data_IF_567551822596
#
_entry.id   IF_567551822596
#
_cell.length_a   1.000
_cell.length_b   1.000
_cell.length_c   1.000
_cell.angle_alpha   90.00
_cell.angle_beta   90.00
_cell.angle_gamma   90.00
#
_symmetry.space_group_name_H-M   'P 1'
#
loop_
_entity.id
_entity.type
_entity.pdbx_description
1 polymer ?
#
# COMPACT_ATOMS: atom_id res chain seq x y z
N UNK A 1 24.37 -27.09 23.40
CA UNK A 1 24.80 -26.02 22.94
C UNK A 1 24.52 -25.13 21.98
N UNK A 2 24.23 -23.53 22.03
CA UNK A 2 23.60 -23.03 21.13
C UNK A 2 22.65 -23.12 20.33
N UNK A 3 21.36 -22.79 20.56
CA UNK A 3 20.03 -22.98 20.12
C UNK A 3 20.50 -21.45 19.59
N UNK A 4 20.98 -20.77 18.35
CA UNK A 4 21.05 -19.36 17.74
C UNK A 4 19.68 -18.89 17.94
N UNK A 5 19.24 -17.97 19.33
CA UNK A 5 18.26 -17.34 19.25
C UNK A 5 18.04 -16.52 18.65
N UNK A 6 17.80 -16.60 17.12
CA UNK A 6 17.42 -15.56 15.94
C UNK A 6 15.87 -15.19 15.54
N UNK A 7 15.11 -15.54 16.25
CA UNK A 7 13.55 -15.84 16.17
C UNK A 7 12.83 -14.33 16.84
N UNK A 8 13.63 -13.69 16.93
CA UNK A 8 13.29 -11.73 16.99
C UNK A 8 14.07 -11.04 16.14
N UNK A 9 13.67 -10.89 14.91
CA UNK A 9 13.75 -9.68 14.25
C UNK A 9 12.86 -9.52 13.39
N UNK A 10 12.00 -8.36 13.53
CA UNK A 10 11.09 -8.02 13.01
C UNK A 10 10.96 -7.19 11.91
N UNK A 11 11.05 -7.42 10.62
CA UNK A 11 11.41 -6.45 9.15
C UNK A 11 10.35 -5.46 9.02
N UNK A 12 10.70 -4.10 9.29
CA UNK A 12 9.95 -3.42 8.91
C UNK A 12 10.43 -3.01 7.76
N UNK A 13 9.48 -1.94 6.73
CA UNK A 13 9.23 -1.52 5.76
C UNK A 13 8.24 -0.63 5.00
N UNK A 14 8.49 0.36 4.19
CA UNK A 14 7.49 1.41 4.37
C UNK A 14 7.26 1.47 2.36
N UNK A 15 6.38 1.41 2.27
CA UNK A 15 5.75 1.12 0.74
C UNK A 15 4.93 1.77 0.47
N UNK A 16 4.91 2.80 -0.59
CA UNK A 16 3.80 3.16 -1.82
C UNK A 16 3.49 2.38 -2.43
N UNK A 17 1.85 2.33 -2.43
CA UNK A 17 1.05 2.10 -3.13
C UNK A 17 0.19 3.00 -4.18
N UNK A 18 -0.11 2.74 -4.85
CA UNK A 18 -1.07 3.50 -5.91
C UNK A 18 -2.69 2.67 -5.81
N UNK A 19 -3.59 4.28 -5.81
CA UNK A 19 -4.82 3.42 -5.34
C UNK A 19 -5.50 2.74 -6.42
N UNK A 20 -5.30 3.60 -7.68
CA UNK A 20 -5.31 2.65 -9.38
C UNK A 20 -4.08 2.47 -10.01
N UNK A 21 -4.25 1.43 -10.67
CA UNK A 21 -3.40 1.15 -11.52
C UNK A 21 -2.97 2.37 -12.43
N UNK A 22 -1.85 2.30 -12.94
CA UNK A 22 -1.70 3.63 -14.27
C UNK A 22 -1.80 3.65 -15.22
N UNK A 23 -1.86 2.44 -15.73
CA UNK A 23 -2.52 1.59 -17.13
C UNK A 23 -3.47 0.54 -17.05
N UNK A 24 -4.47 0.49 -17.01
CA UNK A 24 -4.89 -0.76 -16.64
C UNK A 24 -5.44 -1.27 -18.38
N UNK A 25 -5.26 -2.43 -18.42
CA UNK A 25 -6.03 -3.31 -19.80
C UNK A 25 -7.30 -3.44 -19.52
N UNK A 26 -8.50 -3.59 -20.02
CA UNK A 26 -9.69 -4.04 -19.46
C UNK A 26 -10.77 -4.75 -20.75
N UNK A 27 -10.51 -6.05 -21.07
CA UNK A 27 -11.69 -6.25 -21.83
C UNK A 27 -13.22 -5.94 -22.17
N UNK A 28 -13.45 -5.81 -22.65
CA UNK A 28 -14.94 -4.80 -22.76
C UNK A 28 -15.66 -6.10 -24.20
N UNK A 29 -17.37 -5.92 -23.63
CA UNK A 29 -18.45 -6.15 -24.72
C UNK A 29 -18.19 -5.17 -25.68
N UNK A 30 -18.50 -5.31 -27.11
CA UNK A 30 -18.90 -4.06 -28.18
C UNK A 30 -19.95 -3.44 -27.61
N UNK A 31 -20.58 -4.16 -26.59
CA UNK A 31 -22.20 -2.93 -26.19
C UNK A 31 -21.32 -2.25 -25.15
N UNK A 32 -20.42 -2.34 -24.45
CA UNK A 32 -20.30 -1.71 -23.08
C UNK A 32 -19.52 -0.43 -23.51
N UNK A 33 -19.79 0.62 -22.62
CA UNK A 33 -19.94 1.91 -22.61
C UNK A 33 -18.12 1.50 -21.29
N UNK A 34 -16.67 2.15 -21.91
CA UNK A 34 -15.72 2.16 -21.77
C UNK A 34 -15.85 2.36 -19.97
N UNK A 35 -15.15 1.86 -18.90
CA UNK A 35 -15.10 2.77 -17.24
C UNK A 35 -14.54 3.56 -17.26
N UNK A 36 -15.18 5.07 -16.59
CA UNK A 36 -14.83 5.97 -16.73
C UNK A 36 -13.87 6.54 -15.97
N UNK A 37 -12.64 6.94 -15.98
CA UNK A 37 -11.14 6.90 -15.43
C UNK A 37 -11.45 8.43 -14.74
N UNK A 38 -11.40 9.06 -13.37
CA UNK A 38 -11.37 9.78 -12.99
C UNK A 38 -10.01 10.88 -12.95
N UNK A 39 -9.04 9.91 -12.88
CA UNK A 39 -7.64 10.08 -12.92
C UNK A 39 -6.86 10.43 -14.29
N UNK A 40 -6.23 11.46 -14.73
CA UNK A 40 -5.80 11.37 -16.08
C UNK A 40 -4.33 11.04 -16.57
N UNK A 41 -3.44 11.01 -15.11
CA UNK A 41 -1.82 10.95 -15.41
C UNK A 41 -1.46 9.92 -13.98
N UNK A 42 -0.50 9.78 -13.54
CA UNK A 42 0.42 8.62 -13.11
C UNK A 42 0.50 9.84 -11.41
N UNK A 43 0.79 11.21 -12.08
CA UNK A 43 1.38 12.02 -10.91
C UNK A 43 -0.28 12.79 -10.32
N UNK A 44 -1.47 12.29 -10.72
CA UNK A 44 -2.95 12.33 -9.90
C UNK A 44 -3.36 11.41 -8.92
N UNK A 45 -2.81 9.99 -9.57
CA UNK A 45 -3.07 9.18 -9.00
C UNK A 45 -2.81 8.81 -7.09
N UNK A 46 -4.14 8.96 -6.23
CA UNK A 46 -3.74 8.97 -4.81
C UNK A 46 -2.63 7.74 -4.67
N UNK A 47 -1.63 8.28 -3.89
CA UNK A 47 -0.58 7.19 -3.06
C UNK A 47 -0.82 7.04 -1.67
N UNK A 48 -0.90 6.10 -1.66
CA UNK A 48 -1.43 5.30 0.08
C UNK A 48 -0.31 4.60 1.10
N UNK A 49 0.96 5.28 1.49
CA UNK A 49 1.89 4.87 2.09
C UNK A 49 1.72 3.99 3.19
N UNK A 50 1.81 2.74 3.01
CA UNK A 50 1.57 1.43 4.28
C UNK A 50 2.93 1.39 4.48
N UNK A 51 3.47 0.99 6.34
CA UNK A 51 4.31 0.07 7.09
C UNK A 51 3.63 -1.16 7.05
N UNK A 52 4.86 -1.90 7.14
CA UNK A 52 4.56 -2.96 7.17
C UNK A 52 5.28 -4.05 8.12
N UNK A 53 4.62 -4.49 8.60
CA UNK A 53 5.86 -5.54 9.64
C UNK A 53 5.72 -7.31 9.35
N UNK A 54 6.60 -7.63 9.16
CA UNK A 54 6.86 -9.23 8.59
C UNK A 54 8.09 -10.04 10.11
N UNK A 55 8.14 -10.89 10.05
CA UNK A 55 8.85 -11.66 11.22
C UNK A 55 8.87 -13.41 10.33
N UNK A 56 9.78 -13.71 10.61
CA UNK A 56 10.31 -15.03 10.28
C UNK A 56 8.81 -15.68 10.78
N UNK A 57 8.49 -17.12 10.01
CA UNK A 57 7.45 -18.23 10.29
C UNK A 57 8.24 -18.83 11.85
N UNK A 58 7.07 -18.92 12.80
CA UNK A 58 7.68 -19.87 14.07
C UNK A 58 6.92 -21.52 13.68
N UNK A 59 7.74 -22.23 14.36
CA UNK A 59 7.48 -23.44 14.16
C UNK A 59 7.64 -24.09 15.63
N UNK A 60 6.98 -25.20 15.83
CA UNK A 60 7.09 -26.12 16.97
C UNK A 60 7.99 -26.68 16.76
N UNK A 61 8.48 -27.72 17.67
CA UNK A 61 9.56 -28.74 17.79
C UNK A 61 8.47 -30.06 16.78
N UNK A 62 7.79 -30.14 16.70
CA UNK A 62 6.73 -30.78 15.37
C UNK A 62 6.89 -30.50 14.73
N UNK A 63 7.04 -29.31 14.05
CA UNK A 63 7.24 -28.74 12.85
C UNK A 63 5.81 -28.24 12.17
N UNK A 64 5.05 -27.89 13.45
CA UNK A 64 3.75 -27.24 13.14
C UNK A 64 3.96 -25.77 13.24
N UNK A 65 3.33 -25.34 12.43
CA UNK A 65 3.48 -23.82 12.40
C UNK A 65 2.49 -23.13 13.73
N UNK A 66 2.91 -21.97 14.49
CA UNK A 66 2.53 -21.23 15.64
C UNK A 66 2.02 -19.97 14.84
N UNK A 67 3.34 -19.95 14.26
CA UNK A 67 3.03 -18.18 13.49
C UNK A 67 3.86 -17.84 12.38
N UNK A 68 2.49 -17.27 11.52
CA UNK A 68 2.58 -17.10 9.78
C UNK A 68 4.32 -16.21 9.52
N UNK A 69 4.51 -15.20 10.68
CA UNK A 69 5.39 -14.62 10.36
C UNK A 69 4.79 -12.89 9.72
N UNK A 70 3.30 -13.07 9.70
CA UNK A 70 2.52 -11.35 9.44
C UNK A 70 2.54 -11.29 10.60
N UNK A 71 2.83 -9.52 11.18
CA UNK A 71 2.31 -8.92 11.98
C UNK A 71 1.59 -8.13 11.84
N UNK A 72 1.24 -7.31 10.34
CA UNK A 72 0.44 -6.34 9.69
C UNK A 72 0.79 -5.58 8.91
N UNK A 73 -0.13 -4.74 8.48
CA UNK A 73 -0.06 -3.28 7.34
C UNK A 73 -0.62 -2.33 7.76
N UNK A 74 -0.21 -1.37 7.99
CA UNK A 74 -0.62 -0.02 8.62
C UNK A 74 -0.64 0.87 7.82
N UNK A 75 -1.69 1.64 7.49
CA UNK A 75 -1.91 2.96 6.05
C UNK A 75 -1.42 3.62 7.27
N UNK A 76 0.25 4.59 6.43
CA UNK A 76 0.78 5.92 7.40
C UNK A 76 0.03 6.75 5.88
N UNK A 77 -1.41 7.35 6.60
CA UNK A 77 -1.88 8.08 6.04
C UNK A 77 -2.70 9.44 7.07
N UNK A 78 -2.18 10.43 6.67
CA UNK A 78 -3.37 11.78 7.24
C UNK A 78 -3.84 12.43 6.04
N UNK A 79 -5.30 12.34 6.35
CA UNK A 79 -6.02 12.78 5.91
C UNK A 79 -6.18 14.55 5.62
N UNK A 80 -5.22 14.72 4.47
CA UNK A 80 -5.10 16.44 4.84
C UNK A 80 -6.12 17.32 3.60
N UNK A 81 -6.77 17.88 3.77
CA UNK A 81 -7.35 18.94 2.92
C UNK A 81 -5.88 19.16 1.47
N UNK A 82 -6.34 19.16 0.55
CA UNK A 82 -5.34 19.59 -0.67
C UNK A 82 -5.56 20.96 -0.84
N UNK A 83 -4.05 21.70 -0.24
CA UNK A 83 -3.54 23.05 -0.55
C UNK A 83 -3.29 22.92 -2.13
N UNK A 84 -4.23 23.78 -2.46
CA UNK A 84 -4.31 24.18 -3.73
C UNK A 84 -3.31 26.03 -4.07
N UNK A 85 -2.23 25.99 -4.36
CA UNK A 85 -1.90 27.32 -4.55
C UNK A 85 -1.76 27.30 -6.01
N UNK A 86 -2.61 27.59 -6.74
CA UNK A 86 -2.36 28.35 -8.21
C UNK A 86 -1.31 29.10 -8.19
N UNK A 87 -0.24 29.66 -9.75
CA UNK A 87 -0.09 30.75 -9.55
C UNK A 87 -0.99 32.04 -9.85
N UNK A 88 -1.79 31.73 -10.66
CA UNK A 88 -2.91 32.36 -11.18
C UNK A 88 -4.17 32.55 -10.53
N UNK A 89 -4.65 32.10 -9.53
CA UNK A 89 -5.97 32.03 -8.86
C UNK A 89 -5.86 32.45 -7.23
N UNK A 90 -5.87 33.52 -6.46
CA UNK A 90 -6.08 34.08 -5.54
C UNK A 90 -7.63 33.26 -5.04
N UNK A 91 -7.63 32.43 -4.01
CA UNK A 91 -9.27 31.93 -3.38
C UNK A 91 -9.54 32.91 -2.97
N UNK A 92 -10.84 33.53 -3.06
CA UNK A 92 -12.37 34.06 -3.65
C UNK A 92 -12.28 34.05 -1.65
N UNK A 93 -12.17 35.24 -1.18
CA UNK A 93 -12.74 35.83 0.16
C UNK A 93 -14.11 35.15 0.90
#
# INVERSE_FOLDING_TARGET
MASCNLDTWIFIDEKWFYMTEADRTVYMSPDETPPHRTVQSKRFITKVMFMTAVMRPVYDGNDILLFDGKLGIWPFTEQAPAKKCSKNRPAGT
#
